data_IF_441523495958
#
_entry.id   IF_441523495958
#
_cell.length_a   1.000
_cell.length_b   1.000
_cell.length_c   1.000
_cell.angle_alpha   90.00
_cell.angle_beta   90.00
_cell.angle_gamma   90.00
#
_symmetry.space_group_name_H-M   'P 1'
#
loop_
_entity.id
_entity.type
_entity.pdbx_description
1 polymer ?
#
# COMPACT_ATOMS: atom_id res chain seq x y z
N UNK A 1 -2.85 -42.04 -66.93
CA UNK A 1 -3.90 -41.31 -66.72
C UNK A 1 -4.67 -42.41 -65.66
N UNK A 2 -4.66 -41.85 -64.25
CA UNK A 2 -5.00 -40.92 -63.27
C UNK A 2 -4.49 -40.94 -62.25
N UNK A 3 -3.87 -40.17 -61.58
CA UNK A 3 -4.50 -39.32 -60.20
C UNK A 3 -5.01 -39.81 -58.83
N UNK A 4 -4.54 -39.81 -57.83
CA UNK A 4 -4.40 -38.36 -57.26
C UNK A 4 -3.43 -39.44 -55.44
N UNK A 5 -2.43 -37.76 -55.36
CA UNK A 5 -2.01 -38.31 -54.11
C UNK A 5 -3.04 -37.99 -52.86
N UNK A 6 -3.24 -38.58 -51.59
CA UNK A 6 -4.21 -38.74 -50.73
C UNK A 6 -3.78 -38.32 -49.47
N UNK A 7 -2.40 -37.75 -49.60
CA UNK A 7 -1.89 -37.24 -48.11
C UNK A 7 -1.42 -35.48 -47.68
N UNK A 8 -2.79 -34.77 -48.31
CA UNK A 8 -2.50 -33.12 -47.87
C UNK A 8 -3.54 -32.85 -46.91
N UNK A 9 -4.42 -33.25 -46.64
CA UNK A 9 -5.52 -33.34 -44.75
C UNK A 9 -5.09 -33.10 -43.89
N UNK A 10 -3.98 -34.32 -43.60
CA UNK A 10 -3.28 -34.27 -42.00
C UNK A 10 -2.38 -33.04 -41.76
N UNK A 11 -1.38 -33.18 -42.74
CA UNK A 11 -0.57 -31.83 -42.82
C UNK A 11 -0.98 -30.64 -42.62
N UNK A 12 -1.92 -30.30 -43.36
CA UNK A 12 -3.25 -28.87 -43.14
C UNK A 12 -3.74 -28.94 -41.83
N UNK A 13 -4.30 -29.72 -41.35
CA UNK A 13 -5.02 -29.68 -39.95
C UNK A 13 -3.66 -29.77 -38.93
N UNK A 14 -2.56 -30.50 -38.92
CA UNK A 14 -1.75 -30.17 -38.13
C UNK A 14 -0.76 -28.77 -38.16
N UNK A 15 -0.68 -28.71 -39.02
CA UNK A 15 -0.22 -26.78 -39.48
C UNK A 15 -0.71 -25.85 -39.08
N UNK A 16 -2.47 -26.13 -38.85
CA UNK A 16 -3.30 -24.82 -38.35
C UNK A 16 -3.19 -24.98 -36.86
N UNK A 17 -2.99 -26.20 -36.08
CA UNK A 17 -3.20 -26.85 -35.15
C UNK A 17 -1.87 -25.74 -34.45
N UNK A 18 -0.77 -26.46 -34.94
CA UNK A 18 0.86 -25.34 -34.58
C UNK A 18 0.74 -23.46 -34.63
N UNK A 19 -0.11 -23.40 -35.92
CA UNK A 19 -0.22 -21.69 -35.96
C UNK A 19 -1.01 -20.99 -34.31
N UNK A 20 -1.98 -22.05 -34.18
CA UNK A 20 -3.38 -21.61 -33.30
C UNK A 20 -2.47 -21.61 -32.10
N UNK A 21 -1.96 -22.53 -31.85
CA UNK A 21 -0.87 -22.32 -30.51
C UNK A 21 0.25 -22.01 -30.45
N UNK A 22 1.18 -21.42 -31.50
CA UNK A 22 1.58 -20.20 -31.70
C UNK A 22 1.25 -18.80 -31.47
N UNK A 23 -0.10 -18.36 -31.47
CA UNK A 23 -0.70 -17.60 -31.54
C UNK A 23 -1.77 -17.47 -29.85
N UNK A 24 -1.67 -18.46 -29.40
CA UNK A 24 -1.77 -18.43 -27.91
C UNK A 24 -0.50 -18.11 -27.09
N UNK A 25 0.54 -18.69 -27.53
CA UNK A 25 2.18 -18.61 -26.83
C UNK A 25 2.29 -17.13 -26.73
N UNK A 26 2.03 -16.42 -28.17
CA UNK A 26 2.44 -15.37 -28.25
C UNK A 26 1.18 -14.38 -27.14
N UNK A 27 0.07 -14.51 -27.38
CA UNK A 27 -0.93 -14.17 -26.69
C UNK A 27 -0.37 -13.95 -25.20
N UNK A 28 0.14 -15.13 -24.80
CA UNK A 28 0.77 -15.16 -23.59
C UNK A 28 1.33 -15.03 -22.78
N UNK A 29 2.67 -14.62 -23.64
CA UNK A 29 3.73 -13.51 -23.42
C UNK A 29 3.93 -11.96 -23.94
N UNK A 30 2.79 -11.56 -24.47
CA UNK A 30 2.71 -10.45 -24.23
C UNK A 30 1.29 -10.02 -23.36
N UNK A 31 0.89 -10.57 -22.38
CA UNK A 31 -0.21 -10.90 -21.13
C UNK A 31 1.00 -10.76 -19.92
N UNK A 32 1.79 -11.88 -19.93
CA UNK A 32 3.21 -11.27 -19.49
C UNK A 32 3.99 -10.50 -19.08
N UNK A 33 3.88 -9.59 -20.56
CA UNK A 33 4.78 -8.56 -20.71
C UNK A 33 3.89 -7.20 -19.97
N UNK A 34 2.71 -7.25 -20.14
CA UNK A 34 1.66 -6.13 -19.85
C UNK A 34 1.33 -6.32 -18.56
N UNK A 35 1.11 -7.36 -17.97
CA UNK A 35 1.47 -7.51 -16.32
C UNK A 35 2.58 -6.86 -15.87
N UNK A 36 3.80 -7.14 -16.02
CA UNK A 36 5.30 -6.36 -15.70
C UNK A 36 5.01 -4.76 -15.55
N UNK A 37 4.70 -4.72 -16.81
CA UNK A 37 4.53 -2.87 -16.75
C UNK A 37 3.33 -2.44 -15.89
N UNK A 38 1.99 -3.32 -15.83
CA UNK A 38 1.39 -2.47 -15.23
C UNK A 38 1.46 -2.55 -13.35
N UNK A 39 2.38 -3.96 -13.32
CA UNK A 39 2.88 -3.76 -11.84
C UNK A 39 3.68 -3.08 -11.62
N UNK A 40 4.89 -2.46 -12.60
CA UNK A 40 5.88 -1.38 -12.12
C UNK A 40 4.73 -0.11 -12.13
N UNK A 41 3.96 0.11 -12.87
CA UNK A 41 2.97 1.19 -12.98
C UNK A 41 2.30 1.73 -11.53
N UNK A 42 1.14 0.51 -11.26
CA UNK A 42 1.12 0.26 -9.95
C UNK A 42 1.74 0.72 -8.38
N UNK A 43 3.17 0.09 -8.69
CA UNK A 43 3.89 0.26 -7.64
C UNK A 43 4.57 1.48 -7.73
N UNK A 44 4.91 2.47 -9.19
CA UNK A 44 5.14 3.33 -8.61
C UNK A 44 4.06 4.57 -8.78
N UNK A 45 2.61 4.22 -9.04
CA UNK A 45 1.92 5.17 -8.32
C UNK A 45 1.19 5.11 -6.79
N UNK A 46 1.46 3.83 -6.47
CA UNK A 46 1.21 3.77 -5.47
C UNK A 46 2.70 4.28 -4.38
N UNK A 47 3.85 4.08 -4.64
CA UNK A 47 5.00 4.66 -3.86
C UNK A 47 4.97 6.60 -3.95
N UNK A 48 4.23 7.14 -4.93
CA UNK A 48 4.54 8.26 -5.06
C UNK A 48 3.06 8.87 -4.50
N UNK A 49 1.68 8.24 -4.49
CA UNK A 49 0.70 8.37 -3.52
C UNK A 49 1.02 8.33 -1.71
N UNK A 50 1.80 6.95 -1.44
CA UNK A 50 2.44 6.96 -0.25
C UNK A 50 3.13 7.66 -0.35
N UNK A 51 4.36 8.46 -0.80
CA UNK A 51 5.42 9.57 -0.51
C UNK A 51 4.53 10.58 -0.01
N UNK A 52 3.59 11.51 -1.18
CA UNK A 52 2.75 12.43 -1.11
C UNK A 52 2.25 12.48 0.31
N UNK A 53 1.14 11.09 0.60
CA UNK A 53 0.94 10.93 1.94
C UNK A 53 1.94 11.13 2.85
N UNK A 54 2.48 10.44 3.15
CA UNK A 54 3.75 10.60 4.42
C UNK A 54 4.27 12.51 4.15
N UNK A 55 4.86 13.09 2.93
CA UNK A 55 5.18 14.30 3.25
C UNK A 55 3.56 15.63 3.35
N UNK A 56 2.13 15.05 3.21
CA UNK A 56 1.52 15.89 3.81
C UNK A 56 1.37 15.83 4.91
N UNK A 57 1.65 14.64 5.82
CA UNK A 57 1.47 14.39 7.08
C UNK A 57 2.45 14.73 7.93
N UNK A 58 3.79 14.77 7.20
CA UNK A 58 4.87 15.26 7.87
C UNK A 58 4.85 17.14 8.02
N UNK A 59 4.48 17.35 6.63
CA UNK A 59 4.17 18.98 6.89
C UNK A 59 2.75 19.32 7.48
N UNK A 60 1.92 18.73 7.73
CA UNK A 60 0.75 18.70 9.13
C UNK A 60 1.74 18.85 10.47
N UNK A 61 2.31 17.96 10.79
CA UNK A 61 3.29 17.81 11.71
C UNK A 61 3.80 19.16 12.29
N UNK A 62 4.59 19.41 10.82
CA UNK A 62 5.08 20.70 11.43
C UNK A 62 4.88 21.76 11.38
N UNK A 63 3.32 22.03 10.85
CA UNK A 63 2.36 22.98 11.04
C UNK A 63 2.23 22.97 12.80
N UNK A 64 1.89 22.45 13.26
CA UNK A 64 1.70 22.04 14.85
C UNK A 64 2.84 23.22 15.30
N UNK A 65 4.06 23.15 15.57
CA UNK A 65 4.54 23.88 16.27
C UNK A 65 4.72 25.15 15.75
N UNK A 66 5.02 25.74 14.47
CA UNK A 66 4.94 27.04 14.01
C UNK A 66 3.44 27.29 14.37
N UNK A 67 1.89 26.90 14.50
CA UNK A 67 0.67 27.30 15.03
C UNK A 67 1.15 27.43 16.96
N UNK A 68 1.22 26.71 17.60
CA UNK A 68 1.84 27.04 18.55
C UNK A 68 2.65 28.11 18.82
N UNK A 69 3.96 28.38 18.06
CA UNK A 69 4.37 29.95 18.25
C UNK A 69 3.97 31.00 17.96
N UNK A 70 3.11 31.38 17.45
CA UNK A 70 2.06 31.90 16.78
C UNK A 70 1.37 32.49 18.12
N UNK A 71 0.09 31.23 18.19
CA UNK A 71 -0.32 31.36 19.04
C UNK A 71 0.59 32.04 20.68
N UNK A 72 1.46 31.26 21.16
CA UNK A 72 2.52 32.33 22.19
C UNK A 72 2.92 33.84 22.31
N UNK A 73 2.90 33.94 20.62
CA UNK A 73 3.12 35.18 20.52
C UNK A 73 2.12 36.33 20.15
N UNK A 74 0.89 35.69 20.24
CA UNK A 74 -0.60 36.62 20.41
C UNK A 74 -0.67 36.92 21.71
N UNK A 75 -0.69 35.74 22.67
CA UNK A 75 -0.93 35.56 24.06
C UNK A 75 0.60 36.80 24.60
N UNK A 76 1.44 36.37 24.20
CA UNK A 76 2.40 37.47 24.75
C UNK A 76 2.48 39.04 24.56
N UNK A 77 1.32 39.08 23.79
CA UNK A 77 0.38 40.81 23.37
C UNK A 77 0.34 41.30 24.96
N UNK A 78 -0.84 40.56 25.32
CA UNK A 78 -1.61 40.55 26.83
C UNK A 78 -0.88 40.18 27.74
N UNK A 79 -0.33 39.30 27.94
CA UNK A 79 0.87 39.01 29.07
C UNK A 79 2.12 38.49 28.85
N UNK A 80 2.67 38.56 29.95
CA UNK A 80 4.14 38.44 29.62
C UNK A 80 4.59 37.18 28.92
N UNK A 81 5.68 37.30 28.19
CA UNK A 81 6.11 35.79 27.57
C UNK A 81 6.20 34.92 28.12
N UNK A 82 6.79 35.00 29.49
CA UNK A 82 7.11 33.28 30.64
C UNK A 82 5.85 32.82 30.87
N UNK A 83 4.49 34.34 30.95
CA UNK A 83 2.89 33.63 31.39
C UNK A 83 2.20 32.90 30.41
N UNK A 84 2.84 33.47 29.10
CA UNK A 84 2.05 33.04 28.02
C UNK A 84 2.79 31.47 27.36
N UNK A 85 3.96 31.29 27.76
CA UNK A 85 4.75 29.89 27.65
C UNK A 85 4.13 28.79 28.35
N UNK A 86 3.99 29.38 29.15
CA UNK A 86 3.59 28.46 30.40
C UNK A 86 2.21 27.81 30.57
N UNK A 87 1.41 28.78 29.68
CA UNK A 87 -0.07 28.44 29.63
C UNK A 87 -0.25 27.53 28.66
N UNK A 88 0.11 27.46 27.55
CA UNK A 88 0.60 27.36 26.04
C UNK A 88 0.91 26.00 26.49
N UNK A 89 2.26 25.79 27.20
CA UNK A 89 3.09 24.24 27.41
C UNK A 89 1.54 23.52 28.20
N UNK A 90 1.11 23.89 29.30
CA UNK A 90 0.21 23.75 30.16
C UNK A 90 -0.81 23.03 29.51
N UNK A 91 -1.55 23.73 28.13
CA UNK A 91 -2.71 23.19 27.62
C UNK A 91 -2.65 22.30 26.48
N UNK A 92 -1.16 22.38 25.80
CA UNK A 92 -0.70 21.39 25.14
C UNK A 92 -0.51 20.22 25.85
N UNK A 93 0.20 20.21 27.00
CA UNK A 93 0.17 18.83 28.03
C UNK A 93 -0.55 18.32 28.18
N UNK A 94 -1.83 19.14 28.42
CA UNK A 94 -3.31 18.84 28.65
C UNK A 94 -3.89 17.47 27.46
N UNK A 95 -4.17 18.68 26.27
CA UNK A 95 -3.99 17.76 24.99
C UNK A 95 -3.58 16.62 24.23
N UNK A 96 -1.87 16.49 24.87
CA UNK A 96 -1.23 15.23 24.78
C UNK A 96 -1.85 13.93 26.07
N UNK A 97 -2.09 14.41 27.23
CA UNK A 97 -2.25 13.51 27.67
C UNK A 97 -4.12 13.07 27.37
N UNK A 98 -5.03 14.07 27.09
CA UNK A 98 -6.58 13.28 26.50
C UNK A 98 -5.66 12.33 25.10
N UNK A 99 -5.11 13.03 24.65
CA UNK A 99 -4.92 12.16 23.07
C UNK A 99 -3.82 10.48 23.49
N UNK A 100 -3.32 10.57 24.47
CA UNK A 100 -2.24 9.60 24.65
C UNK A 100 -3.50 8.56 25.63
N UNK A 101 -4.85 9.54 26.54
CA UNK A 101 -5.64 8.69 27.30
C UNK A 101 -6.23 7.76 26.27
N UNK A 102 -7.03 8.38 25.30
CA UNK A 102 -7.86 8.12 24.00
C UNK A 102 -7.07 6.95 23.29
N UNK A 103 -5.76 7.54 23.11
CA UNK A 103 -4.94 6.37 22.34
C UNK A 103 -5.19 4.90 22.86
N UNK A 104 -4.73 4.97 24.37
CA UNK A 104 -4.66 3.91 24.84
C UNK A 104 -5.79 3.28 25.19
N UNK A 105 -7.08 4.32 24.92
CA UNK A 105 -8.38 3.12 25.46
C UNK A 105 -8.56 2.65 23.70
N UNK A 106 -8.28 3.27 22.71
CA UNK A 106 -8.22 2.77 20.95
C UNK A 106 -7.34 1.34 21.38
N UNK A 107 -5.80 1.39 21.57
CA UNK A 107 -5.14 0.87 21.54
C UNK A 107 -5.19 -0.81 22.57
N UNK A 108 -6.14 -0.32 23.69
CA UNK A 108 -6.83 -1.34 24.69
C UNK A 108 -7.61 -2.31 23.95
N UNK A 109 -8.70 -1.51 23.22
CA UNK A 109 -9.52 -2.52 22.11
C UNK A 109 -9.07 -3.20 20.71
N UNK A 110 -7.82 -2.44 20.59
CA UNK A 110 -7.19 -3.37 19.14
C UNK A 110 -5.68 -4.06 19.38
N UNK A 111 -5.37 -4.62 20.40
CA UNK A 111 -3.95 -5.13 20.95
C UNK A 111 -4.06 -6.58 19.63
N UNK A 112 -3.60 -6.56 18.99
CA UNK A 112 -3.04 -7.95 18.46
C UNK A 112 -4.08 -8.39 17.06
N UNK A 113 -5.06 -7.96 16.41
CA UNK A 113 -6.46 -8.67 15.88
C UNK A 113 -5.44 -8.65 14.60
N UNK A 114 -4.63 -7.95 13.88
CA UNK A 114 -3.94 -7.84 12.79
C UNK A 114 -3.05 -9.00 12.77
N UNK A 115 -2.10 -8.67 14.04
CA UNK A 115 -0.56 -9.93 14.14
C UNK A 115 -1.31 -11.07 14.31
N UNK A 116 -2.77 -11.42 15.36
CA UNK A 116 -3.56 -12.73 15.33
C UNK A 116 -4.01 -13.31 14.15
N UNK A 117 -4.46 -12.66 13.16
CA UNK A 117 -4.66 -12.85 11.93
C UNK A 117 -3.37 -13.65 10.76
N UNK A 118 -2.11 -12.72 10.79
CA UNK A 118 -0.66 -13.46 10.06
C UNK A 118 -0.37 -14.73 10.75
N UNK A 119 -0.43 -14.96 12.54
CA UNK A 119 -0.59 -15.94 12.91
C UNK A 119 -1.30 -17.40 12.77
N UNK A 120 -2.72 -17.03 12.58
CA UNK A 120 -3.31 -17.98 11.88
C UNK A 120 -2.97 -18.46 10.76
N UNK A 121 -2.99 -17.62 9.36
CA UNK A 121 -2.23 -17.94 8.76
C UNK A 121 -1.19 -18.35 8.36
N UNK A 122 0.13 -17.77 9.34
CA UNK A 122 1.51 -19.16 9.14
C UNK A 122 1.36 -20.44 9.19
N UNK A 123 0.22 -21.14 10.19
CA UNK A 123 -0.15 -22.24 10.65
C UNK A 123 -0.90 -22.65 9.43
N UNK A 124 -1.69 -22.47 8.52
CA UNK A 124 -2.24 -22.54 7.44
C UNK A 124 -1.12 -23.22 6.28
N UNK A 125 -0.25 -22.34 6.31
CA UNK A 125 1.05 -21.81 4.95
C UNK A 125 1.89 -23.34 5.74
N UNK A 126 2.15 -23.80 7.00
CA UNK A 126 3.19 -24.77 7.68
C UNK A 126 2.03 -26.31 7.45
N UNK A 127 1.31 -26.23 7.47
CA UNK A 127 0.57 -27.45 7.08
C UNK A 127 0.25 -27.91 5.33
N UNK A 128 0.44 -27.19 4.72
CA UNK A 128 0.32 -27.16 3.10
C UNK A 128 1.47 -27.77 2.51
N UNK A 129 2.68 -27.24 3.41
CA UNK A 129 3.78 -27.53 3.43
C UNK A 129 4.41 -28.95 3.84
N UNK A 130 3.87 -29.23 4.75
CA UNK A 130 3.71 -30.51 5.07
C UNK A 130 3.28 -31.84 4.38
N UNK A 131 1.91 -31.78 3.97
CA UNK A 131 1.60 -32.35 2.90
C UNK A 131 1.74 -32.66 1.86
N UNK A 132 2.66 -32.23 1.67
CA UNK A 132 3.79 -32.44 0.41
C UNK A 132 4.84 -33.27 -0.14
#
# INVERSE_FOLDING_TARGET
>A
MSEEPQSSGSEAVTSVVGRLLQHIVALLEARVDLTRQEMRASLRDVAIALFLLIAALALVLLMIPVLVGVLILVLAQVVAPWLATAIVLAGMLAIAAVLLLVARLRLRRRPFAFFAGLREDWRLIRRALERQ
#
